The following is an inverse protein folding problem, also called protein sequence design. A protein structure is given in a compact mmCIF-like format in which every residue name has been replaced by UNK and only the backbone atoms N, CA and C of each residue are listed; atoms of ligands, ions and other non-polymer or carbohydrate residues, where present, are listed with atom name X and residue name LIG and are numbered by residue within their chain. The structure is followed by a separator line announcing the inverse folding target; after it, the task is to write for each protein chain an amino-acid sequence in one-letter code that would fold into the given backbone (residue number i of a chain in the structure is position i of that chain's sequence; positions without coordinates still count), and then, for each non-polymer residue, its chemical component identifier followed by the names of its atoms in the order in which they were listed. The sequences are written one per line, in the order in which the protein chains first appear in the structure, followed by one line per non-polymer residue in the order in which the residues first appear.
data_IF_457183707645
#
_entry.id   IF_457183707645
#
_cell.length_a   1.000
_cell.length_b   1.000
_cell.length_c   1.000
_cell.angle_alpha   90.00
_cell.angle_beta   90.00
_cell.angle_gamma   90.00
#
_symmetry.space_group_name_H-M   'P 1'
#
loop_
_entity.id
_entity.type
_entity.pdbx_description
1 polymer ?
#
# COMPACT_ATOMS: atom_id res chain seq x y z
N UNK A 1 -59.65 -31.12 17.38
CA UNK A 1 -59.43 -30.20 16.56
C UNK A 1 -59.33 -28.55 16.60
N UNK A 2 -57.86 -28.52 17.48
CA UNK A 2 -56.92 -27.64 16.77
C UNK A 2 -56.86 -26.46 16.19
N UNK A 3 -56.73 -25.53 17.38
CA UNK A 3 -56.10 -24.09 17.29
C UNK A 3 -55.64 -23.17 16.17
N UNK A 4 -56.09 -22.14 16.08
CA UNK A 4 -55.59 -21.18 14.95
C UNK A 4 -54.10 -20.43 15.09
N UNK A 5 -53.27 -20.48 14.02
CA UNK A 5 -52.00 -20.15 14.47
C UNK A 5 -51.82 -19.08 13.55
N UNK A 6 -51.82 -17.76 14.66
CA UNK A 6 -50.90 -16.64 13.57
C UNK A 6 -49.62 -16.61 13.21
N UNK A 7 -49.13 -16.60 11.85
CA UNK A 7 -47.85 -16.41 11.50
C UNK A 7 -48.09 -15.00 11.29
N UNK A 8 -46.96 -14.53 11.83
CA UNK A 8 -46.35 -13.08 11.76
C UNK A 8 -45.60 -13.29 10.32
N UNK A 9 -45.44 -11.99 9.76
CA UNK A 9 -44.71 -12.04 8.57
C UNK A 9 -43.03 -11.36 8.55
N UNK A 10 -42.29 -12.59 8.52
CA UNK A 10 -40.98 -11.82 8.83
C UNK A 10 -40.12 -10.86 7.95
N UNK A 11 -39.71 -9.63 9.15
CA UNK A 11 -39.01 -8.69 8.71
C UNK A 11 -37.81 -9.34 7.61
N UNK A 12 -38.11 -8.99 6.56
CA UNK A 12 -37.12 -8.41 5.69
C UNK A 12 -35.59 -7.87 6.04
N UNK A 13 -34.52 -7.89 6.69
CA UNK A 13 -33.78 -7.51 6.50
C UNK A 13 -33.29 -6.54 5.49
N UNK A 14 -33.49 -5.19 5.21
CA UNK A 14 -33.03 -5.06 4.51
C UNK A 14 -31.44 -4.44 4.40
N UNK A 15 -31.10 -5.71 2.84
CA UNK A 15 -29.63 -5.85 2.53
C UNK A 15 -29.22 -4.20 2.16
N UNK A 16 -28.38 -3.69 2.76
CA UNK A 16 -28.03 -2.23 2.58
C UNK A 16 -27.16 -2.63 1.34
N UNK A 17 -27.75 -2.42 -0.28
CA UNK A 17 -27.13 -2.35 -1.21
C UNK A 17 -25.37 -1.65 -1.03
N UNK A 18 -24.56 -2.34 -0.97
CA UNK A 18 -22.56 -2.00 -0.56
C UNK A 18 -22.60 -0.41 -2.11
N UNK A 19 -22.30 0.14 -1.66
CA UNK A 19 -21.78 1.50 -2.50
C UNK A 19 -21.15 1.12 -4.09
N UNK A 20 -21.34 1.31 -5.57
CA UNK A 20 -20.76 0.48 -6.51
C UNK A 20 -19.13 0.60 -6.41
N UNK A 21 -18.62 1.12 -5.58
CA UNK A 21 -17.22 1.69 -5.39
C UNK A 21 -16.49 0.03 -4.44
N UNK A 22 -17.25 -0.13 -4.01
CA UNK A 22 -17.15 -1.37 -2.70
C UNK A 22 -17.14 -2.55 -3.37
N UNK A 23 -18.56 -2.58 -4.57
CA UNK A 23 -18.60 -3.68 -5.29
C UNK A 23 -17.34 -4.07 -6.13
N UNK A 24 -17.03 -2.75 -6.34
CA UNK A 24 -15.78 -3.27 -7.63
C UNK A 24 -14.65 -3.67 -7.06
N UNK A 25 -13.81 -3.05 -5.83
CA UNK A 25 -12.98 -3.36 -5.02
C UNK A 25 -13.29 -5.12 -4.37
N UNK A 26 -14.77 -5.69 -4.39
CA UNK A 26 -14.77 -7.11 -3.31
C UNK A 26 -14.55 -8.35 -4.72
N UNK A 27 -14.50 -7.74 -5.74
CA UNK A 27 -14.51 -8.70 -7.02
C UNK A 27 -12.94 -9.29 -7.29
N UNK A 28 -11.84 -8.27 -6.61
CA UNK A 28 -10.46 -8.29 -7.12
C UNK A 28 -9.59 -8.85 -6.25
N UNK A 29 -10.15 -9.29 -4.86
CA UNK A 29 -9.40 -9.77 -3.97
C UNK A 29 -8.83 -11.36 -3.61
N UNK A 30 -7.98 -11.78 -4.26
CA UNK A 30 -7.04 -13.14 -4.89
C UNK A 30 -8.23 -14.45 -4.08
N UNK A 31 -8.49 -15.04 -4.58
CA UNK A 31 -8.87 -16.40 -4.44
C UNK A 31 -7.69 -16.90 -4.71
N UNK A 32 -6.49 -17.70 -3.97
CA UNK A 32 -5.55 -18.53 -4.11
C UNK A 32 -3.88 -18.20 -3.49
N UNK A 33 -3.77 -19.27 -2.50
CA UNK A 33 -2.85 -19.90 -1.72
C UNK A 33 -1.27 -20.15 -2.72
N UNK A 34 -1.07 -18.86 -3.13
CA UNK A 34 0.57 -19.60 -4.12
C UNK A 34 1.43 -18.42 -2.98
N UNK A 35 2.04 -19.35 -1.74
CA UNK A 35 3.14 -18.97 -1.37
C UNK A 35 3.82 -18.37 -2.06
N UNK A 36 4.42 -17.30 -2.60
CA UNK A 36 5.39 -16.52 -3.16
C UNK A 36 6.68 -17.53 -2.97
N UNK A 37 7.61 -17.25 -3.95
CA UNK A 37 8.85 -17.57 -3.81
C UNK A 37 9.51 -17.18 -2.51
N UNK A 38 10.21 -17.72 -1.36
CA UNK A 38 11.26 -17.23 -0.46
C UNK A 38 12.32 -16.45 -1.49
N UNK A 39 11.57 -15.39 -1.63
CA UNK A 39 13.10 -14.41 -1.49
C UNK A 39 14.86 -14.98 -0.23
N UNK A 40 15.21 -15.64 -1.32
CA UNK A 40 16.63 -16.26 -0.45
C UNK A 40 17.36 -15.23 0.92
N UNK A 41 17.40 -14.03 0.93
CA UNK A 41 18.03 -12.97 1.40
C UNK A 41 16.62 -12.65 2.20
N UNK A 42 17.11 -12.73 3.24
CA UNK A 42 16.61 -11.86 4.94
C UNK A 42 17.39 -10.99 4.63
N UNK A 43 16.77 -10.07 5.17
CA UNK A 43 17.00 -8.18 5.27
C UNK A 43 18.34 -8.25 6.54
N UNK A 44 19.68 -8.40 6.99
CA UNK A 44 20.41 -8.52 7.52
C UNK A 44 21.03 -7.74 8.30
N UNK A 45 19.99 -6.56 8.99
CA UNK A 45 20.36 -5.06 9.34
C UNK A 45 21.03 -5.53 10.92
N UNK A 46 22.15 -4.82 10.71
CA UNK A 46 22.82 -4.58 12.03
C UNK A 46 21.84 -4.33 13.51
N UNK A 47 21.55 -4.59 14.50
CA UNK A 47 20.65 -4.68 15.54
C UNK A 47 20.85 -2.71 15.94
N UNK A 48 22.08 -2.01 15.81
CA UNK A 48 22.39 -1.12 16.28
C UNK A 48 22.15 0.56 15.76
N UNK A 49 21.16 0.92 14.54
CA UNK A 49 20.60 1.84 14.06
C UNK A 49 19.51 1.78 14.63
N UNK A 50 19.73 3.43 15.46
CA UNK A 50 18.44 3.67 16.44
C UNK A 50 17.45 3.64 15.51
N UNK A 51 16.24 3.80 15.86
CA UNK A 51 15.24 3.91 15.03
C UNK A 51 14.08 5.00 16.15
N UNK A 52 13.72 6.06 14.81
CA UNK A 52 12.83 7.08 15.34
C UNK A 52 11.89 6.52 15.90
N UNK A 53 10.56 7.12 17.16
CA UNK A 53 9.20 6.70 16.99
C UNK A 53 8.33 7.11 16.08
N UNK A 54 8.70 8.18 15.32
CA UNK A 54 7.81 8.16 14.47
C UNK A 54 8.66 8.47 13.12
N UNK A 55 8.15 8.05 11.62
CA UNK A 55 8.50 8.37 10.82
C UNK A 55 8.05 7.96 9.29
N UNK A 56 8.12 9.58 9.00
CA UNK A 56 6.94 9.57 7.17
C UNK A 56 7.75 9.87 6.30
N UNK A 57 7.81 9.46 5.15
CA UNK A 57 8.46 10.35 4.32
C UNK A 57 6.92 11.55 3.53
N UNK A 58 7.84 13.14 3.01
CA UNK A 58 7.35 13.90 2.57
C UNK A 58 6.46 13.15 1.75
N UNK A 59 5.14 13.50 1.74
CA UNK A 59 4.22 12.99 0.74
C UNK A 59 4.55 13.60 -0.89
N UNK A 60 4.67 15.34 -0.67
CA UNK A 60 5.33 15.70 -2.04
C UNK A 60 6.17 15.10 -2.70
N UNK A 61 7.11 13.97 -2.21
CA UNK A 61 8.04 13.16 -2.95
C UNK A 61 7.53 11.94 -3.14
N UNK A 62 6.23 11.75 -2.84
CA UNK A 62 5.76 10.24 -3.48
C UNK A 62 5.09 10.69 -4.51
N UNK A 63 4.94 9.36 -5.45
CA UNK A 63 3.71 9.40 -6.17
C UNK A 63 2.74 9.61 -5.67
N UNK A 64 1.45 10.49 -5.37
CA UNK A 64 0.20 10.57 -5.37
C UNK A 64 -0.74 9.09 -5.14
N UNK A 65 -1.62 8.53 -4.57
CA UNK A 65 -2.11 7.36 -4.59
C UNK A 65 -2.97 7.25 -5.49
N UNK A 66 -2.67 6.37 -6.33
CA UNK A 66 -3.35 5.73 -8.05
C UNK A 66 -4.39 4.81 -7.55
N UNK A 67 -5.18 4.89 -8.84
CA UNK A 67 -6.56 3.88 -9.33
C UNK A 67 -6.09 2.54 -10.06
N UNK A 68 -5.97 1.22 -9.25
CA UNK A 68 -5.93 -0.04 -10.12
C UNK A 68 -6.85 -0.49 -10.70
N UNK A 69 -8.65 0.59 -10.18
CA UNK A 69 -9.56 0.25 -11.14
C UNK A 69 -9.91 -0.80 -10.60
N UNK A 70 -10.79 -1.55 -11.86
CA UNK A 70 -11.30 -3.22 -11.84
C UNK A 70 -10.40 -4.27 -12.47
N UNK A 71 -9.08 -3.88 -11.88
CA UNK A 71 -8.31 -4.81 -12.17
C UNK A 71 -7.06 -5.15 -11.01
N UNK A 72 -7.01 -6.40 -10.75
CA UNK A 72 -6.01 -6.91 -9.60
C UNK A 72 -4.56 -6.98 -9.81
N UNK A 73 -4.35 -5.76 -10.57
CA UNK A 73 -2.86 -5.36 -11.04
C UNK A 73 -2.02 -4.64 -9.47
N UNK A 74 -2.50 -4.85 -8.38
CA UNK A 74 -1.89 -4.06 -7.27
C UNK A 74 -0.21 -3.94 -7.02
N UNK A 75 -0.53 -5.46 -7.24
CA UNK A 75 1.43 -5.90 -7.60
C UNK A 75 2.08 -4.77 -8.63
N UNK A 76 1.68 -4.38 -9.62
CA UNK A 76 2.45 -3.92 -10.46
C UNK A 76 2.67 -2.17 -10.08
N UNK A 77 1.79 -2.00 -9.04
CA UNK A 77 1.40 -0.26 -8.74
C UNK A 77 2.20 -0.32 -7.49
N UNK A 78 2.13 -1.21 -6.50
CA UNK A 78 3.09 -1.64 -5.31
C UNK A 78 4.80 -1.39 -5.96
N UNK A 79 4.96 -2.10 -6.68
CA UNK A 79 6.52 -2.29 -7.20
C UNK A 79 7.03 -1.07 -8.02
N UNK A 80 6.06 -0.37 -9.12
CA UNK A 80 6.19 0.85 -9.88
C UNK A 80 5.94 1.88 -8.86
N UNK A 81 5.52 2.05 -7.85
CA UNK A 81 5.28 2.64 -7.06
C UNK A 81 6.78 3.07 -6.19
N UNK A 82 6.97 1.92 -5.50
CA UNK A 82 8.63 1.78 -4.69
C UNK A 82 9.67 2.11 -5.25
N UNK A 83 9.71 1.50 -6.24
CA UNK A 83 10.90 1.94 -7.49
C UNK A 83 10.93 3.74 -7.78
N UNK A 84 9.74 4.15 -8.14
CA UNK A 84 9.35 5.61 -8.52
C UNK A 84 10.04 6.88 -7.36
N UNK A 85 9.34 6.15 -5.65
CA UNK A 85 9.26 6.38 -4.79
C UNK A 85 10.48 6.60 -4.32
N UNK A 86 11.76 5.74 -4.30
CA UNK A 86 12.52 5.56 -4.09
C UNK A 86 13.63 6.34 -4.76
N UNK A 87 13.55 6.55 -5.80
CA UNK A 87 14.48 7.52 -6.96
C UNK A 87 14.16 8.88 -6.23
N UNK A 88 12.70 9.36 -6.50
CA UNK A 88 12.85 10.56 -6.05
C UNK A 88 13.38 11.13 -4.62
N UNK A 89 13.04 10.31 -3.45
CA UNK A 89 13.65 10.07 -2.25
C UNK A 89 15.20 10.58 -2.40
N UNK A 90 15.73 9.03 -2.90
CA UNK A 90 17.17 9.35 -3.04
C UNK A 90 18.02 10.75 -3.80
N UNK A 91 16.99 11.13 -4.63
CA UNK A 91 17.52 12.11 -5.52
C UNK A 91 17.05 13.20 -4.52
N UNK A 92 16.02 13.73 -3.82
CA UNK A 92 15.68 15.04 -2.37
C UNK A 92 14.43 15.46 -3.76
N UNK A 93 13.87 15.05 -4.56
CA UNK A 93 12.67 15.58 -5.53
C UNK A 93 13.40 15.85 -6.83
N UNK A 94 15.01 15.69 -7.34
CA UNK A 94 15.78 15.67 -8.77
C UNK A 94 15.07 15.09 -9.48
N UNK A 95 14.79 13.90 -9.62
CA UNK A 95 14.11 13.30 -9.79
C UNK A 95 12.46 13.44 -10.24
N UNK A 96 12.12 14.19 -9.50
CA UNK A 96 10.36 14.33 -9.58
C UNK A 96 9.62 13.50 -9.13
N UNK A 97 8.21 13.49 -9.16
CA UNK A 97 7.06 12.79 -9.21
C UNK A 97 6.94 12.24 -10.18
N UNK A 98 7.48 10.73 -10.48
CA UNK A 98 7.58 10.45 -11.86
C UNK A 98 6.71 9.11 -11.62
N UNK A 99 5.73 8.72 -11.95
CA UNK A 99 4.57 7.55 -11.64
C UNK A 99 5.37 6.34 -13.10
N UNK A 100 6.30 5.01 -12.74
CA UNK A 100 5.80 4.06 -13.51
C UNK A 100 4.90 3.39 -13.75
N UNK A 101 4.69 2.70 -15.43
CA UNK A 101 3.72 1.95 -15.93
C UNK A 101 3.48 0.43 -15.20
N UNK A 102 2.28 0.23 -14.40
CA UNK A 102 2.10 -0.76 -14.33
C UNK A 102 1.14 -1.64 -15.07
N UNK A 103 0.83 -0.84 -16.62
CA UNK A 103 0.50 -1.74 -17.67
C UNK A 103 1.92 -2.29 -18.56
N UNK A 104 2.79 -1.81 -18.16
CA UNK A 104 4.09 -2.64 -18.72
C UNK A 104 4.40 -3.61 -18.27
N UNK A 105 4.31 -3.62 -16.51
CA UNK A 105 4.82 -4.59 -16.24
C UNK A 105 3.59 -6.21 -16.24
N UNK A 106 1.83 -5.77 -16.76
CA UNK A 106 0.95 -6.62 -16.84
C UNK A 106 0.82 -7.04 -18.18
N UNK A 107 0.99 -6.05 -19.18
CA UNK A 107 0.96 -6.38 -20.57
C UNK A 107 2.54 -7.02 -21.22
N UNK A 108 3.59 -6.42 -20.49
CA UNK A 108 4.96 -6.59 -21.49
C UNK A 108 5.65 -7.58 -20.69
N UNK A 109 5.71 -7.58 -19.48
CA UNK A 109 6.64 -8.34 -18.71
C UNK A 109 6.86 -9.74 -19.34
N UNK A 110 7.78 -10.10 -20.02
CA UNK A 110 8.37 -12.11 -20.06
C UNK A 110 8.38 -12.57 -18.91
N UNK A 111 7.84 -13.85 -18.38
CA UNK A 111 8.04 -14.57 -17.54
C UNK A 111 7.17 -14.06 -16.31
N UNK A 112 6.06 -13.13 -16.59
CA UNK A 112 4.99 -13.15 -15.53
C UNK A 112 3.69 -13.63 -16.31
N UNK A 113 3.54 -14.65 -15.23
CA UNK A 113 1.59 -15.07 -15.37
C UNK A 113 0.44 -14.91 -15.56
N UNK A 114 0.99 -12.94 -14.74
CA UNK A 114 0.07 -12.42 -13.97
C UNK A 114 -1.09 -11.42 -14.60
N UNK A 115 -2.20 -11.93 -14.17
CA UNK A 115 -3.22 -11.27 -14.62
C UNK A 115 -4.09 -10.24 -13.83
N UNK A 116 -5.27 -9.19 -15.08
CA UNK A 116 -6.30 -8.88 -14.16
C UNK A 116 -7.31 -9.34 -13.25
N UNK A 117 -7.59 -10.65 -13.53
CA UNK A 117 -8.31 -11.90 -12.77
C UNK A 117 -7.40 -12.62 -11.70
N UNK A 118 -6.40 -12.61 -11.65
CA UNK A 118 -5.77 -14.11 -10.81
C UNK A 118 -4.75 -12.77 -10.10
N UNK A 119 -4.13 -12.25 -10.62
CA UNK A 119 -3.44 -10.71 -10.11
C UNK A 119 -2.05 -11.37 -10.14
N UNK A 120 -1.02 -10.69 -8.85
CA UNK A 120 0.44 -11.16 -9.39
C UNK A 120 0.99 -10.94 -7.72
N UNK A 121 2.07 -11.63 -8.22
CA UNK A 121 3.18 -11.48 -7.12
C UNK A 121 4.47 -10.05 -6.96
N UNK A 122 4.31 -9.49 -5.89
CA UNK A 122 5.01 -8.42 -6.12
C UNK A 122 7.10 -9.08 -6.27
N UNK A 123 7.25 -9.67 -5.41
CA UNK A 123 8.07 -10.71 -5.33
C UNK A 123 9.00 -10.87 -6.58
N UNK A 124 7.69 -11.37 -7.81
CA UNK A 124 7.87 -12.04 -9.23
C UNK A 124 8.41 -10.45 -9.56
N UNK A 125 7.68 -9.75 -9.76
CA UNK A 125 7.65 -8.45 -10.30
C UNK A 125 8.96 -7.97 -10.52
N UNK A 126 9.37 -7.83 -9.09
CA UNK A 126 10.75 -7.08 -8.78
C UNK A 126 12.01 -7.70 -9.44
N UNK A 127 11.93 -9.43 -9.34
CA UNK A 127 12.69 -10.33 -10.12
C UNK A 127 12.39 -10.33 -11.37
N UNK A 128 11.58 -10.06 -11.91
CA UNK A 128 11.34 -10.23 -13.64
C UNK A 128 12.37 -9.71 -14.63
N UNK A 129 12.84 -10.25 -15.62
CA UNK A 129 13.14 -9.66 -16.75
C UNK A 129 12.70 -8.73 -17.06
N UNK A 130 11.33 -8.09 -17.33
CA UNK A 130 10.96 -6.71 -17.48
C UNK A 130 11.52 -5.78 -16.63
N UNK A 131 11.41 -5.83 -14.81
CA UNK A 131 12.25 -4.93 -14.38
C UNK A 131 13.28 -4.82 -14.20
N UNK A 132 13.97 -5.83 -14.29
CA UNK A 132 15.96 -5.42 -14.66
C UNK A 132 16.23 -5.32 -15.99
N UNK A 133 17.45 -5.56 -15.87
CA UNK A 133 18.39 -5.23 -16.74
C UNK A 133 17.95 -6.12 -18.21
N UNK A 134 17.74 -7.35 -17.89
CA UNK A 134 17.48 -7.89 -19.10
C UNK A 134 16.45 -7.66 -20.06
N UNK A 135 15.44 -7.36 -19.41
CA UNK A 135 14.36 -6.64 -19.97
C UNK A 135 14.45 -5.39 -20.16
N UNK A 136 15.18 -4.47 -20.27
CA UNK A 136 15.09 -3.11 -20.48
C UNK A 136 14.99 -1.83 -19.56
N UNK A 137 13.86 -2.98 -18.14
CA UNK A 137 13.55 -1.96 -17.00
C UNK A 137 12.31 -0.77 -17.83
N UNK A 138 11.67 -0.92 -16.75
CA UNK A 138 9.87 -0.32 -16.49
C UNK A 138 9.89 0.98 -17.18
N UNK A 139 9.05 1.52 -17.75
CA UNK A 139 8.89 2.99 -18.51
C UNK A 139 7.81 3.99 -17.45
N UNK A 140 7.99 5.10 -18.04
CA UNK A 140 6.94 5.81 -17.23
C UNK A 140 5.66 5.64 -17.75
N UNK A 141 5.12 6.03 -16.71
CA UNK A 141 3.66 5.86 -16.99
C UNK A 141 2.47 7.03 -18.23
N UNK A 142 3.75 8.07 -17.99
CA UNK A 142 3.44 8.89 -19.65
C UNK A 142 3.77 7.71 -20.86
N UNK A 143 4.52 7.21 -21.01
CA UNK A 143 4.96 6.09 -22.36
C UNK A 143 3.92 5.00 -22.40
N UNK A 144 3.58 4.49 -21.33
CA UNK A 144 2.45 2.97 -21.10
C UNK A 144 1.70 3.72 -20.28
N UNK A 145 0.09 4.28 -20.99
CA UNK A 145 -0.59 4.54 -19.65
C UNK A 145 -1.54 3.28 -19.26
N UNK A 146 -1.82 3.38 -18.04
CA UNK A 146 -2.99 2.72 -17.56
C UNK A 146 -4.12 2.31 -17.94
N UNK A 147 -4.49 1.04 -18.23
CA UNK A 147 -5.84 0.97 -19.18
C UNK A 147 -6.97 -0.17 -17.93
N UNK A 148 -6.09 -0.51 -17.19
CA UNK A 148 -6.84 -1.83 -16.15
C UNK A 148 -7.40 -2.85 -17.09
N UNK A 149 -6.53 -3.19 -18.41
CA UNK A 149 -6.78 -4.86 -19.18
C UNK A 149 -5.56 -5.63 -19.60
N UNK A 150 -5.73 -6.40 -20.15
CA UNK A 150 -5.08 -7.68 -20.31
C UNK A 150 -4.44 -7.19 -21.87
N UNK A 151 -4.52 -5.92 -21.96
CA UNK A 151 -4.13 -6.00 -24.03
C UNK A 151 -3.01 -6.46 -24.06
N UNK A 152 -2.60 -6.68 -25.35
CA UNK A 152 -1.30 -7.11 -25.50
C UNK A 152 -0.57 -6.52 -25.71
N UNK A 153 0.74 -7.05 -25.10
CA UNK A 153 1.99 -5.75 -25.47
C UNK A 153 2.16 -4.91 -26.80
N UNK A 154 1.92 -4.04 -26.91
CA UNK A 154 1.94 -3.12 -27.76
C UNK A 154 3.78 -3.10 -28.27
N UNK A 155 3.99 -3.17 -29.70
CA UNK A 155 5.26 -3.45 -29.79
C UNK A 155 6.06 -1.69 -29.79
N UNK A 156 5.04 -0.89 -29.76
CA UNK A 156 5.57 0.70 -28.83
C UNK A 156 5.86 0.80 -27.30
N UNK A 157 5.28 -0.12 -26.89
CA UNK A 157 5.67 -0.18 -25.47
C UNK A 157 6.71 -0.90 -25.12
N UNK A 158 7.04 -2.12 -25.92
CA UNK A 158 7.97 -2.87 -25.71
C UNK A 158 9.46 -2.27 -25.85
N UNK A 159 9.41 -0.83 -26.58
CA UNK A 159 10.95 0.06 -27.19
C UNK A 159 10.82 1.19 -26.10
N UNK A 160 12.41 1.41 -25.77
CA UNK A 160 12.33 2.66 -25.32
C UNK A 160 11.45 3.61 -26.12
N UNK A 161 10.97 4.78 -25.89
CA UNK A 161 10.80 5.90 -26.75
C UNK A 161 12.41 6.39 -26.59
N UNK A 162 12.82 7.69 -27.80
CA UNK A 162 13.73 8.32 -28.04
C UNK A 162 13.52 9.06 -26.85
N UNK A 163 14.81 8.98 -26.03
CA UNK A 163 14.93 9.75 -25.08
C UNK A 163 14.07 9.51 -23.35
N UNK A 164 13.36 8.30 -23.64
CA UNK A 164 12.65 7.71 -22.42
C UNK A 164 13.21 7.27 -21.62
N UNK A 165 12.78 7.58 -20.35
CA UNK A 165 13.02 6.86 -19.18
C UNK A 165 13.12 5.15 -19.13
N UNK A 166 13.67 4.64 -18.53
CA UNK A 166 13.46 3.17 -17.84
C UNK A 166 14.26 2.89 -16.70
N UNK A 167 13.47 2.52 -15.79
CA UNK A 167 13.89 2.42 -14.21
C UNK A 167 13.93 0.86 -13.86
N UNK A 168 15.37 0.30 -13.59
CA UNK A 168 15.59 -0.96 -13.79
C UNK A 168 15.34 -1.26 -11.83
N UNK A 169 15.13 -2.10 -11.81
CA UNK A 169 15.73 -2.86 -10.27
C UNK A 169 16.97 -3.66 -10.60
N UNK A 170 17.84 -3.33 -9.03
CA UNK A 170 19.06 -3.75 -9.40
C UNK A 170 18.63 -6.07 -9.09
N UNK A 171 19.88 -6.57 -10.83
CA UNK A 171 19.33 -7.76 -10.32
C UNK A 171 19.98 -8.91 -8.94
N UNK A 172 18.82 -9.05 -8.01
CA UNK A 172 19.68 -9.75 -7.32
C UNK A 172 19.10 -8.67 -5.38
N UNK A 173 18.48 -7.51 -5.96
CA UNK A 173 18.52 -6.95 -4.31
C UNK A 173 17.17 -6.99 -4.04
N UNK A 174 16.27 -7.53 -4.04
CA UNK A 174 15.11 -8.29 -3.77
C UNK A 174 15.40 -8.41 -2.25
N UNK A 175 14.56 -8.07 -1.67
CA UNK A 175 15.09 -8.86 -0.20
C UNK A 175 13.44 -9.03 0.49
N UNK A 176 13.64 -9.97 1.26
CA UNK A 176 11.87 -10.54 2.18
C UNK A 176 12.90 -9.71 3.59
N UNK A 177 11.90 -8.78 4.15
CA UNK A 177 11.61 -8.56 5.46
C UNK A 177 10.78 -9.04 6.29
N UNK A 178 10.18 -10.16 6.42
CA UNK A 178 9.11 -10.90 7.33
C UNK A 178 9.75 -12.43 6.57
N UNK A 179 9.11 -13.06 8.22
CA UNK A 179 8.66 -14.06 8.11
C UNK A 179 7.63 -14.85 8.38
N UNK A 180 6.53 -15.24 7.97
CA UNK A 180 5.16 -15.35 8.34
C UNK A 180 5.55 -15.97 9.46
N UNK A 181 4.52 -15.11 10.76
CA UNK A 181 4.30 -15.49 11.97
C UNK A 181 3.32 -16.70 12.31
N UNK A 182 2.40 -17.36 11.30
CA UNK A 182 1.59 -17.67 11.51
C UNK A 182 2.65 -19.61 11.30
N UNK A 183 4.11 -19.19 11.16
CA UNK A 183 4.93 -20.33 10.72
C UNK A 183 5.94 -20.48 11.76
N UNK A 184 5.86 -19.81 12.70
CA UNK A 184 6.56 -19.72 13.82
C UNK A 184 6.58 -20.63 14.74
N UNK A 185 7.36 -20.70 15.37
CA UNK A 185 7.37 -22.10 16.44
C UNK A 185 6.57 -21.66 17.78
N UNK A 186 5.99 -22.92 18.10
CA UNK A 186 4.94 -22.53 19.39
C UNK A 186 6.05 -21.58 20.82
N UNK A 187 5.40 -20.18 21.17
CA UNK A 187 5.63 -19.07 21.80
C UNK A 187 6.18 -18.50 21.21
N UNK A 188 6.87 -18.11 19.58
CA UNK A 188 8.12 -17.80 18.77
C UNK A 188 7.62 -16.44 18.54
N UNK A 189 6.06 -16.50 17.95
CA UNK A 189 5.43 -15.80 16.85
C UNK A 189 5.35 -14.37 17.44
N UNK A 190 5.10 -13.98 18.66
CA UNK A 190 5.76 -12.48 18.79
C UNK A 190 7.01 -12.02 19.30
N UNK A 191 7.68 -12.79 19.26
CA UNK A 191 9.24 -12.55 18.72
C UNK A 191 9.33 -12.58 17.16
N UNK A 192 8.52 -13.23 16.47
CA UNK A 192 8.57 -13.34 15.20
C UNK A 192 8.27 -11.74 14.46
N UNK A 193 7.02 -11.63 15.26
CA UNK A 193 6.27 -10.06 14.48
C UNK A 193 7.34 -8.75 15.02
N UNK A 194 7.90 -8.56 16.24
CA UNK A 194 8.75 -8.08 17.09
C UNK A 194 10.07 -7.71 15.80
N UNK A 195 10.43 -8.82 15.74
CA UNK A 195 11.70 -9.24 14.55
C UNK A 195 11.41 -8.19 12.70
N UNK A 196 10.06 -8.80 12.47
CA UNK A 196 9.67 -8.04 11.28
C UNK A 196 9.40 -6.73 11.47
N UNK A 197 8.88 -6.55 12.17
CA UNK A 197 8.74 -4.78 12.49
C UNK A 197 9.95 -3.79 12.61
N UNK A 198 11.02 -4.55 12.97
CA UNK A 198 12.31 -3.58 13.27
C UNK A 198 12.41 -4.14 12.07
N UNK A 199 13.04 -4.96 11.09
CA UNK A 199 13.30 -5.08 9.72
C UNK A 199 12.86 -4.18 8.53
N UNK A 200 11.18 -4.33 8.80
CA UNK A 200 10.35 -3.22 7.92
C UNK A 200 11.14 -1.73 8.44
N UNK A 201 10.74 -1.40 9.78
CA UNK A 201 11.28 -0.08 9.63
C UNK A 201 12.67 0.19 9.25
N UNK A 202 14.04 -0.46 9.60
CA UNK A 202 14.97 -0.34 8.81
C UNK A 202 15.21 -0.25 7.17
N UNK A 203 14.40 -0.97 6.66
CA UNK A 203 14.22 -1.18 5.20
C UNK A 203 13.54 0.30 4.73
N UNK A 204 12.72 0.66 5.32
CA UNK A 204 11.96 1.95 4.98
C UNK A 204 12.87 2.95 4.86
N UNK A 205 13.57 3.23 6.32
CA UNK A 205 15.06 4.25 5.99
C UNK A 205 15.92 4.19 5.45
N UNK A 206 16.29 2.89 4.50
CA UNK A 206 17.60 2.61 4.24
C UNK A 206 17.22 2.67 2.75
N UNK A 207 16.00 1.97 1.96
CA UNK A 207 15.63 2.25 0.89
C UNK A 207 14.89 2.86 0.48
N UNK A 208 13.58 3.18 1.14
CA UNK A 208 12.67 3.73 0.62
C UNK A 208 11.35 2.84 1.02
N UNK A 209 10.21 3.92 0.45
CA UNK A 209 8.72 2.63 0.67
C UNK A 209 9.04 0.98 0.48
N UNK A 210 8.29 0.63 1.32
CA UNK A 210 8.90 -0.98 1.02
C UNK A 210 7.63 -0.94 0.72
N UNK A 211 7.31 -2.67 -0.14
CA UNK A 211 6.18 -3.02 -0.46
C UNK A 211 5.77 -4.62 0.70
N UNK A 212 4.31 -3.99 0.52
CA UNK A 212 3.64 -4.48 1.53
C UNK A 212 2.71 -5.73 1.30
N UNK A 213 2.07 -6.52 2.16
CA UNK A 213 0.67 -7.27 1.61
C UNK A 213 -0.12 -7.32 2.78
N UNK A 214 -1.58 -6.67 2.42
CA UNK A 214 -2.37 -6.70 3.68
C UNK A 214 -3.48 -7.77 3.06
N UNK A 215 -3.69 -8.55 4.14
CA UNK A 215 -5.33 -9.51 3.94
C UNK A 215 -6.27 -8.90 4.01
N UNK A 216 -6.99 -8.78 2.91
CA UNK A 216 -8.53 -7.86 2.85
C UNK A 216 -9.78 -8.76 3.25
N UNK A 217 -10.44 -7.79 4.15
CA UNK A 217 -11.46 -8.09 4.66
C UNK A 217 -12.18 -7.41 4.19
N UNK A 218 -14.19 -7.45 4.04
CA UNK A 218 -14.62 -6.56 3.63
C UNK A 218 -14.59 -5.31 4.08
N UNK A 219 -14.37 -5.37 5.82
CA UNK A 219 -14.57 -3.98 6.25
C UNK A 219 -13.58 -3.07 6.07
N UNK A 220 -12.40 -3.25 5.31
CA UNK A 220 -11.28 -2.65 4.65
C UNK A 220 -11.77 -1.88 3.81
N UNK A 221 -13.10 -2.16 3.05
CA UNK A 221 -13.22 -1.52 2.09
C UNK A 221 -14.09 -0.10 2.48
N UNK A 222 -14.65 -0.35 3.59
CA UNK A 222 -15.36 0.94 4.01
C UNK A 222 -14.79 1.77 5.03
N UNK A 223 -13.59 1.30 5.05
CA UNK A 223 -12.73 2.04 6.11
C UNK A 223 -12.51 3.61 5.84
N UNK A 224 -12.50 4.27 7.11
CA UNK A 224 -12.99 5.51 6.50
C UNK A 224 -11.53 6.76 7.15
N UNK A 225 -10.64 5.95 6.86
CA UNK A 225 -8.98 6.34 6.98
C UNK A 225 -8.93 7.58 7.98
N UNK A 226 -9.98 7.63 9.27
CA UNK A 226 -10.29 8.81 10.31
C UNK A 226 -9.36 7.78 11.79
N UNK A 227 -9.40 6.65 11.63
CA UNK A 227 -8.74 6.17 12.87
C UNK A 227 -7.51 4.93 12.58
N UNK A 228 -7.14 4.11 13.35
CA UNK A 228 -6.02 3.27 13.21
C UNK A 228 -7.28 1.69 12.79
N UNK A 229 -6.53 1.30 11.67
CA UNK A 229 -7.42 0.47 10.85
C UNK A 229 -7.09 -1.01 12.02
N UNK A 230 -7.87 -1.33 12.50
CA UNK A 230 -7.92 -3.40 12.81
C UNK A 230 -9.21 -3.63 12.61
N UNK A 231 -8.59 -4.76 12.16
CA UNK A 231 -8.96 -5.93 11.35
C UNK A 231 -10.53 -6.59 12.15
N UNK A 232 -11.92 -5.99 11.70
CA UNK A 232 -12.81 -7.14 12.38
C UNK A 232 -12.81 -7.97 12.16
N UNK A 233 -12.51 -9.16 13.46
CA UNK A 233 -12.79 -10.40 13.14
C UNK A 233 -14.39 -11.13 12.77
N UNK A 234 -14.73 -10.88 12.62
CA UNK A 234 -16.17 -11.05 11.94
C UNK A 234 -16.05 -10.85 10.19
N UNK A 235 -15.41 -9.97 9.99
CA UNK A 235 -15.17 -9.66 8.35
C UNK A 235 -14.96 -10.91 7.31
N UNK A 236 -15.72 -11.29 6.52
CA UNK A 236 -15.07 -12.02 5.79
C UNK A 236 -13.76 -11.57 4.84
N UNK A 237 -12.85 -13.12 4.52
CA UNK A 237 -12.13 -12.69 3.85
C UNK A 237 -12.62 -12.58 2.09
N UNK A 238 -11.51 -11.35 2.00
CA UNK A 238 -11.81 -11.40 0.11
C UNK A 238 -11.06 -11.90 -0.36
N UNK A 239 -9.65 -11.50 -0.12
CA UNK A 239 -7.82 -11.81 -0.63
C UNK A 239 -7.05 -11.07 -0.67
N UNK A 240 -5.79 -11.24 -0.78
CA UNK A 240 -4.68 -10.19 -0.61
C UNK A 240 -4.43 -8.98 -0.79
N UNK A 241 -3.83 -8.11 -0.77
CA UNK A 241 -3.57 -7.00 -1.72
C UNK A 241 -2.34 -6.71 -1.28
N UNK A 242 -1.52 -5.80 -2.36
CA UNK A 242 -0.15 -5.31 -2.41
C UNK A 242 -0.50 -4.10 -2.37
N UNK A 243 0.40 -3.60 -1.22
CA UNK A 243 0.37 -1.76 -0.99
C UNK A 243 1.69 -1.23 -0.64
N UNK A 244 1.49 -0.24 -0.40
CA UNK A 244 3.36 0.45 -0.47
C UNK A 244 3.27 1.22 1.35
N UNK A 245 4.19 0.87 2.25
CA UNK A 245 4.37 1.08 3.20
C UNK A 245 5.62 2.32 3.16
N UNK A 246 5.06 3.11 3.72
CA UNK A 246 5.62 4.60 3.73
C UNK A 246 6.18 5.35 4.76
N UNK A 247 6.00 4.53 6.04
CA UNK A 247 6.24 5.15 7.50
C UNK A 247 5.52 4.64 8.36
N UNK A 248 5.81 5.24 9.77
CA UNK A 248 5.50 4.27 10.90
C UNK A 248 5.03 5.56 12.53
N UNK A 249 4.67 5.09 12.98
CA UNK A 249 4.40 6.01 14.36
C UNK A 249 4.25 4.59 15.70
N UNK A 250 4.92 4.73 16.21
CA UNK A 250 4.73 4.28 17.50
C UNK A 250 4.24 4.55 18.43
N UNK A 251 3.48 3.59 19.55
CA UNK A 251 2.57 4.04 20.51
C UNK A 251 2.58 4.86 21.14
N UNK A 252 2.11 5.71 21.61
CA UNK A 252 1.88 6.92 22.53
C UNK A 252 2.45 8.43 22.17
N UNK A 253 3.23 8.36 20.92
CA UNK A 253 3.63 9.48 20.10
C UNK A 253 2.70 10.42 19.61
N UNK A 254 1.68 9.91 19.26
CA UNK A 254 0.30 10.66 19.01
C UNK A 254 -1.22 10.83 19.37
N UNK A 255 -1.23 10.35 20.96
CA UNK A 255 -1.99 9.59 21.89
C UNK A 255 -3.10 11.14 21.85
N UNK A 256 -2.81 12.25 21.28
CA UNK A 256 -3.58 13.40 21.61
C UNK A 256 -4.48 13.39 20.41
N UNK A 257 -4.28 12.93 19.40
CA UNK A 257 -5.37 12.44 18.16
C UNK A 257 -6.14 11.71 18.35
N UNK A 258 -7.28 11.97 18.52
CA UNK A 258 -8.33 11.10 18.13
C UNK A 258 -8.71 10.69 17.38
N UNK A 259 -8.95 8.60 17.34
CA UNK A 259 -8.77 7.73 16.64
C UNK A 259 -7.17 7.21 16.03
N UNK A 260 -6.48 8.14 16.69
CA UNK A 260 -4.65 7.47 16.41
C UNK A 260 -3.86 6.93 17.69
N UNK A 261 -4.94 6.62 18.71
CA UNK A 261 -3.98 6.35 19.66
C UNK A 261 -3.30 4.99 20.00
N UNK A 262 -2.32 5.03 19.50
CA UNK A 262 -1.67 3.36 19.23
C UNK A 262 -0.77 3.66 18.36
N UNK A 263 0.46 2.06 18.37
CA UNK A 263 1.17 1.63 17.14
C UNK A 263 0.63 2.14 15.84
N UNK A 264 1.20 2.51 14.50
CA UNK A 264 0.87 2.39 13.10
C UNK A 264 1.65 2.05 11.93
N UNK A 265 1.28 1.54 10.71
CA UNK A 265 1.93 1.89 10.03
C UNK A 265 1.21 2.79 9.04
N UNK A 266 1.77 3.82 8.19
CA UNK A 266 1.58 4.07 7.14
C UNK A 266 1.71 3.72 5.90
N UNK A 267 0.58 3.05 5.28
CA UNK A 267 0.40 2.58 3.89
C UNK A 267 -0.33 3.80 2.87
N UNK A 268 0.08 3.45 1.69
CA UNK A 268 -0.22 3.92 0.48
C UNK A 268 -1.18 3.14 -0.34
N UNK A 269 -2.73 3.14 -0.82
CA UNK A 269 -3.20 2.24 -1.11
C UNK A 269 -3.44 2.70 -2.94
N UNK A 270 -3.79 1.50 -3.99
CA UNK A 270 -3.82 1.39 -5.37
C UNK A 270 -5.35 1.46 -5.82
N UNK A 271 -5.89 2.52 -4.64
CA UNK A 271 -7.24 2.47 -4.68
C UNK A 271 -8.53 3.63 -4.54
N UNK A 272 -7.16 4.53 -5.18
CA UNK A 272 -7.58 5.91 -5.53
C UNK A 272 -7.29 6.63 -4.08
N UNK A 273 -6.85 8.07 -4.87
CA UNK A 273 -7.16 9.15 -3.96
C UNK A 273 -8.74 9.38 -2.58
N UNK A 274 -9.64 8.85 -3.39
CA UNK A 274 -10.97 8.61 -2.81
C UNK A 274 -11.56 7.81 -1.86
N UNK A 275 -10.53 7.08 -2.16
CA UNK A 275 -10.90 5.49 -0.82
C UNK A 275 -10.67 6.19 0.75
N UNK A 276 -11.49 5.23 1.20
CA UNK A 276 -11.39 5.78 2.79
C UNK A 276 -11.60 7.67 2.93
N UNK A 277 -12.00 8.25 2.44
CA UNK A 277 -12.35 9.44 2.66
C UNK A 277 -13.68 10.35 2.42
N UNK A 278 -14.51 10.90 2.95
CA UNK A 278 -15.43 12.00 2.45
C UNK A 278 -15.12 12.70 1.32
N UNK A 279 -16.14 13.16 0.44
CA UNK A 279 -16.68 13.77 -0.93
C UNK A 279 -15.33 15.08 -0.36
N UNK A 280 -15.07 15.35 -1.45
CA UNK A 280 -13.90 16.80 -1.76
C UNK A 280 -12.37 16.27 -0.86
N UNK A 281 -12.25 15.21 0.23
CA UNK A 281 -10.99 15.14 0.27
C UNK A 281 -10.49 14.19 0.07
N UNK A 282 -9.11 14.07 -0.34
CA UNK A 282 -8.32 12.74 -0.83
C UNK A 282 -6.88 12.98 0.59
N UNK A 283 -6.94 11.72 0.05
CA UNK A 283 -5.57 11.02 0.87
C UNK A 283 -5.63 9.60 0.11
N UNK A 284 -6.11 8.32 -0.12
CA UNK A 284 -5.67 7.06 -0.67
C UNK A 284 -4.62 6.29 0.31
N UNK A 285 -4.87 6.62 1.55
CA UNK A 285 -4.13 6.23 2.62
C UNK A 285 -4.78 5.57 3.47
N UNK A 286 -3.87 4.41 4.27
CA UNK A 286 -4.30 3.72 5.46
C UNK A 286 -3.42 3.78 6.61
N UNK A 287 -4.05 3.73 7.94
CA UNK A 287 -3.38 3.30 9.36
C UNK A 287 -3.36 2.24 9.68
N UNK A 288 -2.68 1.04 9.56
CA UNK A 288 -2.85 0.00 10.17
C UNK A 288 -2.29 -0.70 11.33
N UNK A 289 -2.72 -1.20 12.43
CA UNK A 289 -2.50 -1.61 13.49
C UNK A 289 -1.13 -2.16 13.38
N UNK A 290 0.14 -1.73 14.01
CA UNK A 290 1.83 -2.31 13.95
C UNK A 290 1.92 -3.11 15.40
N UNK A 291 2.38 -4.59 14.97
CA UNK A 291 3.18 -5.05 16.24
C UNK A 291 2.42 -6.55 16.80
N UNK A 292 1.07 -6.52 16.16
CA UNK A 292 0.24 -7.27 16.21
C UNK A 292 -0.10 -8.51 15.11
N UNK A 293 0.45 -7.76 13.85
CA UNK A 293 0.23 -8.87 12.61
C UNK A 293 -1.52 -8.31 12.11
N UNK A 294 -1.78 -7.37 12.76
CA UNK A 294 -3.46 -6.58 11.84
C UNK A 294 -2.85 -6.80 10.12
N UNK A 295 -3.98 -7.50 9.89
CA UNK A 295 -4.22 -7.73 7.98
C UNK A 295 -3.07 -8.22 7.80
N UNK A 296 -2.50 -9.08 8.57
CA UNK A 296 -1.31 -9.95 8.23
C UNK A 296 0.04 -9.00 7.47
N UNK A 297 -0.29 -7.57 7.92
CA UNK A 297 0.61 -6.74 7.01
C UNK A 297 2.40 -6.77 7.59
N UNK A 298 2.57 -7.45 8.46
CA UNK A 298 3.69 -8.10 9.19
C UNK A 298 3.90 -9.80 9.11
N UNK A 299 3.12 -10.15 8.01
CA UNK A 299 3.74 -11.65 7.59
C UNK A 299 4.77 -11.65 6.62
N UNK A 300 4.29 -10.32 5.60
CA UNK A 300 4.96 -10.75 4.22
C UNK A 300 5.08 -8.84 3.42
N UNK A 301 6.45 -8.70 3.69
CA UNK A 301 6.85 -7.28 3.17
C UNK A 301 8.46 -7.82 2.23
N UNK A 302 8.66 -6.57 1.27
CA UNK A 302 9.90 -6.79 0.69
C UNK A 302 10.34 -5.62 0.10
N UNK A 303 11.54 -5.56 -0.36
CA UNK A 303 12.10 -4.08 -1.03
C UNK A 303 12.69 -4.73 -1.86
N UNK A 304 13.47 -3.63 -3.13
CA UNK A 304 14.41 -3.99 -3.96
C UNK A 304 15.20 -2.36 -4.29
N UNK A 305 16.36 -2.43 -4.86
CA UNK A 305 17.24 -1.01 -4.99
C UNK A 305 16.73 -0.90 -6.54
N UNK A 306 16.11 0.08 -6.76
CA UNK A 306 16.02 0.87 -7.87
C UNK A 306 17.37 1.66 -8.47
N UNK A 307 17.34 1.02 -9.49
CA UNK A 307 18.69 1.83 -10.13
C UNK A 307 18.43 3.51 -10.84
N UNK A 308 19.79 4.07 -10.09
CA UNK A 308 19.51 5.47 -10.58
C UNK A 308 19.33 5.39 -12.33
N UNK A 309 18.82 6.28 -12.78
CA UNK A 309 18.94 6.72 -14.25
C UNK A 309 20.02 7.93 -14.84
N UNK A 310 20.77 7.76 -15.77
CA UNK A 310 21.91 8.33 -15.86
C UNK A 310 21.82 9.97 -15.64
N UNK A 311 22.52 10.61 -15.13
CA UNK A 311 22.70 11.75 -15.04
C UNK A 311 21.40 12.88 -13.68
N UNK A 312 20.94 11.54 -12.82
CA UNK A 312 20.75 11.52 -11.42
C UNK A 312 21.76 10.94 -10.41
N UNK A 313 22.58 11.57 -9.40
CA UNK A 313 22.96 11.33 -8.16
C UNK A 313 22.39 10.87 -7.01
N UNK A 314 22.47 9.63 -5.93
CA UNK A 314 22.44 9.65 -4.83
C UNK A 314 22.76 10.93 -4.04
N UNK A 315 21.46 11.89 -3.26
CA UNK A 315 22.02 12.63 -2.45
C UNK A 315 21.77 11.93 -0.63
N UNK A 316 23.67 12.76 -0.29
CA UNK A 316 23.65 12.02 1.07
C UNK A 316 23.23 12.47 2.45
N UNK A 317 22.63 11.30 2.89
CA UNK A 317 21.98 11.56 3.96
C UNK A 317 20.35 12.18 3.63
N UNK A 318 19.64 11.95 2.15
CA UNK A 318 18.45 11.85 1.81
C UNK A 318 17.40 11.32 2.60
N UNK A 319 17.47 10.18 3.56
CA UNK A 319 16.43 9.98 4.45
C UNK A 319 16.19 11.02 5.54
N UNK A 320 16.75 11.69 5.85
CA UNK A 320 16.29 13.02 6.79
C UNK A 320 16.06 13.75 6.27
N UNK A 321 16.30 14.41 4.82
CA UNK A 321 15.37 15.37 3.91
C UNK A 321 14.54 15.33 3.67
N UNK A 322 14.33 13.84 3.65
CA UNK A 322 12.72 13.73 2.56
C UNK A 322 11.90 12.86 3.66
N UNK A 323 12.11 13.03 5.09
CA UNK A 323 11.30 12.28 5.93
C UNK A 323 10.89 12.98 7.06
N UNK A 324 9.58 13.24 7.72
CA UNK A 324 9.70 13.54 9.49
C UNK A 324 10.29 12.55 10.19
N UNK A 325 10.81 12.65 11.42
CA UNK A 325 11.50 12.01 12.24
C UNK A 325 11.12 12.08 13.43
N UNK A 326 10.15 12.88 13.97
CA UNK A 326 9.21 12.61 14.81
C UNK A 326 7.48 13.63 14.81
N UNK A 327 6.86 13.17 15.40
CA UNK A 327 5.44 13.64 15.20
C UNK A 327 5.51 15.06 15.35
N UNK A 328 6.31 15.73 16.12
CA UNK A 328 6.70 17.40 16.36
C UNK A 328 6.75 18.21 14.72
N UNK A 329 7.91 17.07 13.80
CA UNK A 329 8.06 17.88 12.71
C UNK A 329 6.87 17.37 11.92
N UNK A 330 5.72 16.35 11.93
CA UNK A 330 5.03 16.30 10.99
C UNK A 330 3.87 17.02 11.56
N UNK A 331 3.90 17.39 12.93
CA UNK A 331 2.27 18.51 13.23
C UNK A 331 2.48 19.36 12.89
N UNK A 332 3.75 20.25 12.55
CA UNK A 332 4.18 20.98 12.04
C UNK A 332 4.45 21.57 10.26
N UNK A 333 4.13 20.28 9.53
CA UNK A 333 3.71 20.25 8.60
C UNK A 333 2.65 20.59 7.76
N UNK A 334 2.54 21.57 7.03
CA UNK A 334 1.52 22.13 6.16
C UNK A 334 0.55 21.28 5.38
N UNK A 335 0.81 20.22 5.30
CA UNK A 335 -0.13 19.24 4.63
C UNK A 335 -0.76 18.75 5.64
N UNK A 336 -0.32 18.36 6.78
CA UNK A 336 -0.89 17.16 7.92
C UNK A 336 -2.09 17.34 8.03
N UNK A 337 -2.65 18.36 8.12
CA UNK A 337 -4.26 19.25 8.30
C UNK A 337 -5.24 18.62 6.73
N UNK A 338 -4.77 18.30 5.53
CA UNK A 338 -5.11 17.67 4.58
C UNK A 338 -5.37 16.30 4.73
N UNK A 339 -4.81 15.54 5.90
CA UNK A 339 -5.15 14.21 6.52
C UNK A 339 -5.90 14.09 7.35
N UNK A 340 -5.28 14.38 8.04
CA UNK A 340 -6.11 13.62 10.18
C UNK A 340 -7.22 15.12 10.13
N UNK A 341 -6.78 16.11 10.00
CA UNK A 341 -7.86 17.39 10.31
C UNK A 341 -8.92 17.34 9.29
N UNK A 342 -8.68 17.42 7.82
CA UNK A 342 -9.69 17.21 7.10
C UNK A 342 -10.38 15.73 7.25
N UNK A 343 -10.34 14.97 7.07
CA UNK A 343 -10.80 13.54 7.48
C UNK A 343 -11.31 13.42 8.28
N UNK A 344 -10.79 13.71 9.69
CA UNK A 344 -11.55 13.55 11.35
C UNK A 344 -12.70 14.83 11.11
N UNK A 345 -12.75 15.81 10.72
CA UNK A 345 -13.45 17.24 10.47
C UNK A 345 -14.58 16.61 9.37
N UNK A 346 -14.70 16.30 8.09
CA UNK A 346 -15.52 15.88 7.40
C UNK A 346 -16.31 14.81 7.45
N UNK A 347 -16.17 13.83 8.48
CA UNK A 347 -16.81 12.71 9.27
C UNK A 347 -17.28 12.73 10.17
N UNK A 348 -16.92 13.76 10.57
CA UNK A 348 -18.00 14.78 11.99
C UNK A 348 -19.09 15.81 11.30
N UNK A 349 -18.77 16.54 10.41
CA UNK A 349 -19.62 17.18 9.70
C UNK A 349 -20.36 16.17 8.88
N UNK A 350 -20.17 15.24 8.24
CA UNK A 350 -21.27 13.94 7.97
C UNK A 350 -22.27 13.26 8.59
N UNK A 351 -21.14 12.83 10.16
CA UNK A 351 -22.22 12.41 10.95
C UNK A 351 -23.34 13.42 11.90
N UNK A 352 -22.88 14.94 11.91
CA UNK A 352 -23.97 15.65 12.17
C UNK A 352 -24.84 15.94 11.20
N UNK A 353 -24.63 15.94 10.04
CA UNK A 353 -25.89 16.22 8.52
C UNK A 353 -27.17 14.57 9.07
N UNK A 354 -26.45 13.87 8.98
CA UNK A 354 -27.08 12.20 9.27
C UNK A 354 -27.90 12.73 10.69
N UNK A 355 -27.42 12.94 11.85
CA UNK A 355 -28.13 13.27 13.01
C UNK A 355 -29.49 13.76 12.71
N UNK A 356 -29.15 15.29 11.61
CA UNK A 356 -30.16 16.42 11.56
C UNK A 356 -31.23 16.01 10.65
N UNK A 357 -31.49 14.71 9.61
CA UNK A 357 -32.73 14.31 8.58
C UNK A 357 -32.23 15.06 7.52
N UNK A 358 -31.30 16.24 7.50
CA UNK A 358 -31.23 16.82 5.93
C UNK A 358 -30.84 15.78 5.00
N UNK A 359 -32.07 16.01 4.08
CA UNK A 359 -31.68 15.23 2.70
C UNK A 359 -30.13 15.37 2.07
N UNK A 360 -30.20 14.33 1.35
CA UNK A 360 -28.42 14.06 0.53
C UNK A 360 -28.41 15.58 -0.33
N UNK A 361 -27.84 16.22 -0.29
CA UNK A 361 -27.42 16.81 -1.77
C UNK A 361 -27.58 15.95 -3.38
#
# INVERSE_FOLDING_TARGET
MASSSSRRPAARAAEAALPAAAALVLAYAWAGRQRAPRIPRLFGASASEPLPSYFKYHEALLNPPRDQLGCASCWAFAVCDMAADALNLRTEGAWGVRPLSPQYLLSCAPGLTQSCEEGGIPEEALESPAATSEGGGIPLESEVPYRADEGPCAASSARPSPGGVRVRIAPGSSLSLCDDPSLALPGMRGATVKRNVANMKRAIMRHGPVVGTLRVTEDLYDYAASEIYRQDPASAFVGYHAVLIVGWCDARVNSAEPGFDGAYWVIKSSWGQHWGVPEGVRSGYAYVAMGENIAEVESRASVATAVLPDGFAEAEGWQKRTAYWSYDDYARDPDRDNFLGAVARAHAEQRGAREKGDPKP
#
